data_IF_346669765812
#
_entry.id   IF_346669765812
#
_cell.length_a   1.000
_cell.length_b   1.000
_cell.length_c   1.000
_cell.angle_alpha   90.00
_cell.angle_beta   90.00
_cell.angle_gamma   90.00
#
_symmetry.space_group_name_H-M   'P 1'
#
loop_
_entity.id
_entity.type
_entity.pdbx_description
1 polymer ?
#
# COMPACT_ATOMS: atom_id res chain seq x y z
N UNK A 1 3.09 -12.91 16.82
CA UNK A 1 3.41 -13.29 15.82
C UNK A 1 2.50 -14.88 14.91
N UNK A 2 1.39 -14.82 15.05
CA UNK A 2 0.73 -15.54 13.98
C UNK A 2 -0.64 -15.45 13.57
N UNK A 3 -0.12 -14.61 12.91
CA UNK A 3 -1.72 -13.99 12.10
C UNK A 3 -2.67 -14.61 10.90
N UNK A 4 -2.08 -15.52 10.42
CA UNK A 4 -2.40 -16.65 10.24
C UNK A 4 -1.75 -18.28 9.98
N UNK A 5 -1.98 -19.21 10.06
CA UNK A 5 -1.46 -20.31 10.25
C UNK A 5 -0.72 -20.27 8.79
N UNK A 6 0.72 -19.74 9.26
CA UNK A 6 2.12 -19.81 8.11
C UNK A 6 1.47 -20.47 6.20
N UNK A 7 1.07 -21.38 6.66
CA UNK A 7 0.57 -22.90 5.54
C UNK A 7 -0.80 -21.82 4.84
N UNK A 8 -1.79 -21.76 5.48
CA UNK A 8 -2.97 -21.03 4.47
C UNK A 8 -2.46 -19.09 3.98
N UNK A 9 -1.50 -18.59 4.83
CA UNK A 9 -1.08 -17.15 3.76
C UNK A 9 -0.39 -17.54 2.87
N UNK A 10 0.83 -18.30 2.80
CA UNK A 10 1.18 -19.32 1.75
C UNK A 10 0.73 -19.61 0.88
N UNK A 11 -0.04 -20.36 0.45
CA UNK A 11 -1.21 -20.99 -0.45
C UNK A 11 -2.30 -19.58 -1.06
N UNK A 12 -2.56 -18.99 -0.36
CA UNK A 12 -3.18 -17.59 -0.92
C UNK A 12 -2.65 -16.46 -1.53
N UNK A 13 -1.28 -16.60 -1.27
CA UNK A 13 -0.02 -15.22 -1.26
C UNK A 13 -0.36 -15.00 -2.84
N UNK A 14 -0.06 -16.37 -3.25
CA UNK A 14 0.29 -16.32 -5.14
C UNK A 14 -1.04 -16.39 -5.62
N UNK A 15 -2.51 -16.42 -4.92
CA UNK A 15 -3.36 -16.27 -5.70
C UNK A 15 -3.80 -14.24 -6.20
N UNK A 16 -3.36 -14.04 -4.30
CA UNK A 16 -3.58 -12.39 -4.88
C UNK A 16 -2.35 -11.78 -5.32
N UNK A 17 -1.46 -12.51 -5.56
CA UNK A 17 0.12 -11.42 -6.60
C UNK A 17 -0.53 -11.99 -8.40
N UNK A 18 -1.50 -13.20 -8.58
CA UNK A 18 -1.55 -12.91 -9.83
C UNK A 18 -2.82 -12.37 -9.90
N UNK A 19 -4.06 -11.57 -8.78
CA UNK A 19 -4.90 -10.87 -9.20
C UNK A 19 -4.40 -9.55 -9.31
N UNK A 20 -3.36 -9.69 -8.36
CA UNK A 20 -2.81 -7.79 -8.39
C UNK A 20 -1.79 -7.78 -9.86
N UNK A 21 -1.31 -8.84 -10.47
CA UNK A 21 -0.47 -8.61 -11.89
C UNK A 21 -1.47 -8.47 -13.04
N UNK A 22 -2.60 -9.44 -12.28
CA UNK A 22 -3.78 -9.10 -13.64
C UNK A 22 -4.37 -8.00 -13.41
N UNK A 23 -4.51 -6.72 -12.42
CA UNK A 23 -4.93 -5.44 -12.47
C UNK A 23 -4.24 -4.55 -13.04
N UNK A 24 -3.06 -4.75 -12.86
CA UNK A 24 -1.99 -4.35 -13.53
C UNK A 24 -1.81 -4.02 -15.23
N UNK A 25 -2.43 -5.30 -15.65
CA UNK A 25 -2.25 -5.32 -16.80
C UNK A 25 -3.65 -4.75 -17.56
N UNK A 26 -4.60 -4.92 -17.15
CA UNK A 26 -6.01 -4.64 -17.20
C UNK A 26 -6.18 -2.95 -16.95
N UNK A 27 -5.93 -2.63 -16.27
CA UNK A 27 -6.23 -1.01 -16.00
C UNK A 27 -4.48 -0.21 -15.68
N UNK A 28 -4.54 0.74 -16.28
CA UNK A 28 -3.24 1.66 -16.28
C UNK A 28 -3.60 2.71 -14.74
N UNK A 29 -4.42 3.01 -14.48
CA UNK A 29 -4.54 3.71 -12.79
C UNK A 29 -4.25 2.96 -11.86
N UNK A 30 -4.65 1.89 -11.84
CA UNK A 30 -4.60 0.84 -11.02
C UNK A 30 -3.60 0.04 -10.67
N UNK A 31 -2.46 0.14 -12.05
CA UNK A 31 -1.19 -0.22 -12.30
C UNK A 31 -0.42 0.47 -11.34
N UNK A 32 -0.69 1.52 -12.05
CA UNK A 32 0.13 3.45 -11.29
C UNK A 32 -0.03 3.26 -9.83
N UNK A 33 -1.69 2.99 -9.05
CA UNK A 33 -1.45 3.43 -7.94
C UNK A 33 -0.40 1.96 -7.30
N UNK A 34 -0.86 0.69 -7.26
CA UNK A 34 -0.41 -0.73 -7.21
C UNK A 34 0.98 -0.53 -7.61
N UNK A 35 1.76 0.00 -8.28
CA UNK A 35 3.39 0.05 -8.42
C UNK A 35 3.78 0.95 -7.21
N UNK A 36 2.88 2.38 -7.37
CA UNK A 36 3.60 3.19 -6.36
C UNK A 36 3.21 3.01 -4.78
N UNK A 37 2.61 2.10 -4.13
CA UNK A 37 2.79 1.72 -3.05
C UNK A 37 3.65 0.68 -3.10
N UNK A 38 4.24 0.33 -3.54
CA UNK A 38 5.60 -0.91 -3.84
C UNK A 38 6.71 0.11 -3.48
N UNK A 39 6.36 1.00 -4.58
CA UNK A 39 7.72 1.82 -4.93
C UNK A 39 8.07 2.47 -3.50
N UNK A 40 6.44 3.04 -3.29
CA UNK A 40 7.05 4.54 -2.04
C UNK A 40 7.66 3.91 -0.40
N UNK A 41 7.04 2.13 -0.28
CA UNK A 41 7.73 0.77 0.84
C UNK A 41 9.29 0.89 0.54
N UNK A 42 9.60 0.56 -0.96
CA UNK A 42 10.82 0.32 -1.08
C UNK A 42 12.15 1.39 -0.94
N UNK A 43 11.90 2.49 -1.47
CA UNK A 43 12.27 3.87 -1.57
C UNK A 43 12.61 3.98 -0.18
N UNK A 44 11.98 3.89 0.62
CA UNK A 44 11.92 3.53 2.64
C UNK A 44 12.95 3.02 3.15
N UNK A 45 13.54 1.94 2.47
CA UNK A 45 14.41 1.16 2.68
C UNK A 45 14.18 0.16 4.16
N UNK A 46 13.20 0.10 4.03
CA UNK A 46 12.54 -1.53 4.91
C UNK A 46 12.82 -2.43 3.82
N UNK A 47 13.99 -2.63 3.51
CA UNK A 47 14.38 -3.47 2.48
C UNK A 47 14.90 -4.87 3.28
N UNK A 48 14.85 -4.81 4.67
CA UNK A 48 15.43 -6.24 5.53
C UNK A 48 14.41 -6.92 5.36
N UNK A 49 13.38 -6.93 5.07
CA UNK A 49 12.11 -8.19 4.82
C UNK A 49 11.93 -8.76 3.31
N UNK A 50 11.32 -10.47 2.97
CA UNK A 50 11.74 -11.24 1.90
C UNK A 50 10.51 -10.54 1.05
N UNK A 51 9.32 -10.04 1.50
CA UNK A 51 7.86 -9.45 0.79
C UNK A 51 8.36 -8.17 0.37
N UNK A 52 9.48 -7.48 0.41
CA UNK A 52 9.82 -6.63 -0.08
C UNK A 52 10.65 -6.87 -1.14
N UNK A 53 11.48 -8.01 -1.38
CA UNK A 53 12.37 -8.06 -2.59
C UNK A 53 11.50 -9.02 -3.57
N UNK A 54 9.98 -9.84 -2.97
CA UNK A 54 9.74 -9.68 -4.04
C UNK A 54 8.65 -8.99 -4.88
N UNK A 55 8.21 -8.01 -4.22
CA UNK A 55 7.57 -7.05 -4.18
C UNK A 55 8.33 -6.16 -5.50
N UNK A 56 9.49 -6.08 -5.72
CA UNK A 56 10.24 -5.61 -6.49
C UNK A 56 10.27 -5.99 -7.67
N UNK A 57 10.36 -7.71 -7.25
CA UNK A 57 10.71 -8.57 -8.54
C UNK A 57 9.30 -8.65 -8.94
N UNK A 58 8.04 -8.68 -8.49
CA UNK A 58 7.25 -8.32 -9.03
C UNK A 58 6.56 -7.45 -10.42
N UNK A 59 7.08 -5.75 -9.30
CA UNK A 59 6.98 -4.47 -10.39
C UNK A 59 7.90 -4.88 -11.74
N UNK A 60 9.16 -5.40 -11.46
CA UNK A 60 10.27 -5.72 -12.83
C UNK A 60 9.71 -6.77 -13.32
N UNK A 61 9.23 -7.82 -13.31
CA UNK A 61 8.46 -8.78 -13.93
C UNK A 61 7.26 -8.13 -14.99
N UNK A 62 6.21 -7.27 -14.27
CA UNK A 62 5.29 -6.93 -15.18
C UNK A 62 5.81 -6.22 -15.85
N UNK A 63 6.71 -5.08 -15.25
CA UNK A 63 7.25 -4.00 -16.34
C UNK A 63 8.24 -4.72 -17.55
N UNK A 64 8.91 -5.85 -17.87
CA UNK A 64 9.39 -6.67 -18.52
C UNK A 64 8.71 -7.17 -19.28
N UNK A 65 7.64 -8.04 -18.97
CA UNK A 65 6.38 -8.62 -19.75
C UNK A 65 5.34 -7.80 -20.64
N UNK A 66 4.76 -6.52 -19.83
CA UNK A 66 3.73 -5.86 -20.57
C UNK A 66 4.37 -4.46 -21.18
N UNK A 67 5.33 -4.03 -20.58
CA UNK A 67 5.89 -2.49 -20.77
C UNK A 67 5.48 -1.85 -19.70
N UNK A 68 6.25 -0.73 -19.15
CA UNK A 68 5.26 0.50 -18.40
C UNK A 68 4.11 1.10 -19.61
N UNK A 69 3.37 1.01 -19.35
CA UNK A 69 2.30 1.52 -19.87
C UNK A 69 1.45 2.51 -18.81
N UNK A 70 2.34 3.02 -17.79
CA UNK A 70 1.87 3.70 -16.48
C UNK A 70 2.49 4.94 -17.39
N UNK A 71 1.56 5.75 -17.09
CA UNK A 71 1.97 7.30 -17.28
C UNK A 71 2.71 7.78 -15.67
N UNK A 72 4.05 8.28 -16.32
CA UNK A 72 5.50 8.11 -15.44
C UNK A 72 4.77 9.59 -14.29
N UNK A 73 4.58 10.55 -14.86
CA UNK A 73 4.02 12.02 -13.89
C UNK A 73 3.03 11.17 -12.81
N UNK A 74 2.23 10.17 -12.90
CA UNK A 74 1.47 9.93 -12.50
C UNK A 74 1.79 8.66 -11.33
N UNK A 75 2.44 7.63 -12.18
CA UNK A 75 3.28 7.04 -10.93
C UNK A 75 4.33 8.16 -10.15
N UNK A 76 5.17 8.79 -10.32
CA UNK A 76 5.82 9.46 -10.03
C UNK A 76 4.98 10.76 -8.52
N UNK A 77 3.78 11.17 -8.59
CA UNK A 77 2.97 11.50 -7.95
C UNK A 77 2.95 10.89 -6.96
N UNK A 78 2.18 10.22 -6.83
CA UNK A 78 1.39 8.75 -6.33
C UNK A 78 2.37 8.21 -5.29
N UNK A 79 3.49 7.71 -6.07
CA UNK A 79 4.84 6.98 -5.42
C UNK A 79 5.41 8.31 -4.15
N UNK A 80 5.25 9.27 -4.63
CA UNK A 80 5.62 10.52 -3.54
C UNK A 80 4.72 10.56 -2.25
N UNK A 81 3.02 10.82 -2.52
CA UNK A 81 2.51 10.58 -1.81
C UNK A 81 2.76 9.00 -0.65
N UNK A 82 2.95 7.98 -1.46
CA UNK A 82 3.21 6.26 -0.77
C UNK A 82 4.17 7.03 -0.09
N UNK A 83 5.28 7.23 -0.70
CA UNK A 83 6.87 7.62 0.49
C UNK A 83 6.76 8.55 1.28
N UNK A 84 5.57 9.40 1.27
CA UNK A 84 5.86 10.78 2.66
C UNK A 84 4.87 10.04 3.49
N UNK A 85 3.95 8.97 3.19
CA UNK A 85 3.11 8.10 4.16
C UNK A 85 4.21 7.58 5.52
N UNK A 86 4.89 6.17 4.23
CA UNK A 86 5.39 5.87 4.92
C UNK A 86 6.78 6.20 5.95
N UNK A 87 7.30 7.38 5.66
CA UNK A 87 8.25 8.24 6.28
C UNK A 87 7.49 9.11 7.42
N UNK A 88 6.01 9.43 7.31
CA UNK A 88 5.89 10.02 8.30
C UNK A 88 4.86 9.02 9.33
N UNK A 89 5.00 7.65 9.03
CA UNK A 89 4.58 6.27 9.88
C UNK A 89 5.39 6.04 10.59
N UNK A 90 7.10 6.40 10.41
CA UNK A 90 8.33 5.87 10.99
C UNK A 90 8.35 7.19 11.86
N UNK A 91 8.16 8.28 11.24
CA UNK A 91 8.47 9.28 12.52
C UNK A 91 7.84 9.13 13.22
N UNK A 92 5.76 9.11 13.39
CA UNK A 92 5.78 8.47 14.46
C UNK A 92 5.98 7.64 15.46
N UNK A 93 6.52 6.49 14.69
CA UNK A 93 6.68 5.20 15.60
C UNK A 93 8.18 5.61 16.80
N UNK A 94 8.86 6.47 16.21
CA UNK A 94 9.75 7.10 17.14
C UNK A 94 9.51 7.73 18.19
N UNK A 95 8.22 8.57 17.82
CA UNK A 95 8.09 9.26 18.69
C UNK A 95 7.10 8.76 20.00
N UNK A 96 6.73 7.57 19.47
CA UNK A 96 5.95 6.81 20.69
C UNK A 96 5.48 7.42 21.82
N UNK A 97 6.52 8.11 22.72
CA UNK A 97 6.76 8.37 24.01
C UNK A 97 5.87 9.71 24.04
N UNK A 98 5.53 10.36 23.25
CA UNK A 98 4.57 11.68 23.11
C UNK A 98 2.87 11.50 23.26
N UNK A 99 2.66 11.97 24.38
CA UNK A 99 0.75 11.61 24.35
C UNK A 99 -0.04 12.70 23.73
N UNK A 100 0.40 13.87 23.23
CA UNK A 100 0.10 15.00 22.42
C UNK A 100 -1.16 14.47 21.79
N UNK A 101 -2.48 15.25 21.45
CA UNK A 101 -3.16 15.17 20.73
C UNK A 101 -2.92 15.36 19.29
N UNK A 102 -1.79 15.99 19.26
CA UNK A 102 -1.59 16.08 17.47
C UNK A 102 -0.80 15.05 17.10
N UNK A 103 0.14 14.20 18.14
CA UNK A 103 0.58 12.68 17.91
C UNK A 103 -0.30 12.04 17.17
N UNK A 104 -1.63 11.79 18.31
CA UNK A 104 -2.50 10.70 18.01
C UNK A 104 -3.46 10.91 16.66
N UNK A 105 -3.20 12.10 16.15
CA UNK A 105 -4.21 12.79 14.98
C UNK A 105 -2.79 12.20 13.69
N UNK A 106 -1.53 12.50 14.03
CA UNK A 106 -0.69 12.09 13.37
C UNK A 106 0.22 10.98 12.96
N UNK A 107 -0.66 10.32 14.15
CA UNK A 107 -0.54 8.43 14.09
C UNK A 107 -1.82 7.98 13.50
N UNK A 108 -3.02 8.33 13.49
CA UNK A 108 -4.04 7.99 12.73
C UNK A 108 -3.84 8.60 11.22
N UNK A 109 -3.13 9.50 10.95
CA UNK A 109 -3.13 10.03 9.76
C UNK A 109 -2.62 9.02 8.55
N UNK A 110 -0.93 9.03 9.44
CA UNK A 110 0.19 8.19 8.60
C UNK A 110 0.09 7.01 8.95
N UNK A 111 -0.97 6.75 9.61
CA UNK A 111 -0.63 4.91 9.77
C UNK A 111 -2.14 4.09 9.45
N UNK A 112 -2.76 5.12 8.69
CA UNK A 112 -3.79 4.82 7.45
C UNK A 112 -3.99 5.11 6.16
N UNK A 113 -2.46 5.60 6.09
CA UNK A 113 -1.84 5.96 4.12
C UNK A 113 -2.77 7.21 3.65
N UNK A 114 -3.42 8.02 4.51
CA UNK A 114 -4.22 9.55 4.37
C UNK A 114 -3.67 9.76 3.27
N UNK A 115 -2.30 10.26 3.20
CA UNK A 115 -1.96 11.38 1.68
C UNK A 115 -2.38 10.87 0.61
N UNK A 116 -1.70 9.25 0.43
CA UNK A 116 -2.20 8.59 -0.60
C UNK A 116 -3.55 8.59 -1.11
N UNK A 117 -4.93 8.56 0.03
CA UNK A 117 -5.84 8.58 -0.57
C UNK A 117 -6.07 9.99 -0.89
N UNK A 118 -6.03 11.02 -0.32
CA UNK A 118 -5.99 12.49 -0.85
C UNK A 118 -5.64 12.82 -1.97
N UNK A 119 -3.94 12.17 -2.42
CA UNK A 119 -3.65 12.38 -3.54
C UNK A 119 -3.90 11.63 -4.82
N UNK A 120 -4.76 10.44 -4.43
CA UNK A 120 -5.71 9.71 -5.68
C UNK A 120 -7.20 10.32 -5.78
N UNK A 121 -7.63 10.85 -5.06
CA UNK A 121 -8.92 11.92 -4.51
C UNK A 121 -8.80 13.26 -5.59
N UNK A 122 -7.12 13.72 -5.23
CA UNK A 122 -6.89 15.13 -5.74
C UNK A 122 -6.60 14.42 -7.57
N UNK A 123 -6.18 13.74 -7.74
CA UNK A 123 -6.42 12.96 -9.43
C UNK A 123 -7.62 12.92 -10.09
N UNK A 124 -8.47 11.82 -9.58
CA UNK A 124 -9.60 11.93 -9.64
C UNK A 124 -10.67 13.46 -9.67
N UNK A 125 -10.51 14.29 -8.78
CA UNK A 125 -11.20 15.79 -8.94
C UNK A 125 -10.61 16.26 -10.63
N UNK A 126 -9.09 16.33 -10.73
CA UNK A 126 -8.78 16.88 -12.00
C UNK A 126 -9.26 15.96 -13.10
N UNK A 127 -9.62 14.89 -13.42
CA UNK A 127 -9.84 14.05 -14.16
C UNK A 127 -8.63 13.41 -14.76
N UNK A 128 -7.47 13.00 -13.99
CA UNK A 128 -6.48 12.66 -14.52
C UNK A 128 -6.57 10.80 -14.36
N UNK A 129 -7.40 10.59 -13.71
CA UNK A 129 -7.74 9.24 -13.05
C UNK A 129 -8.92 9.09 -12.76
N UNK A 130 -9.62 7.70 -12.96
CA UNK A 130 -11.26 7.57 -12.24
C UNK A 130 -11.25 7.66 -11.04
N UNK A 131 -12.83 7.29 -10.46
CA UNK A 131 -12.62 7.45 -8.66
C UNK A 131 -12.55 5.98 -8.44
N UNK A 132 -12.90 4.95 -8.68
CA UNK A 132 -12.64 3.38 -8.21
C UNK A 132 -11.34 3.31 -7.61
N UNK A 133 -9.99 3.72 -7.89
CA UNK A 133 -9.07 3.24 -7.34
C UNK A 133 -8.92 3.62 -5.84
N UNK A 134 -9.57 4.61 -5.85
CA UNK A 134 -9.81 5.32 -4.44
C UNK A 134 -10.75 4.70 -3.25
N UNK A 135 -11.81 3.42 -4.16
CA UNK A 135 -12.43 3.04 -3.59
C UNK A 135 -12.42 1.62 -3.43
N UNK A 136 -11.32 1.20 -4.08
CA UNK A 136 -10.82 0.13 -3.90
C UNK A 136 -9.57 0.64 -3.27
N UNK A 137 -8.80 1.22 -2.75
CA UNK A 137 -7.87 1.79 -1.90
C UNK A 137 -8.59 1.54 -0.09
N UNK A 138 -9.77 2.36 -0.41
CA UNK A 138 -10.66 2.75 0.97
C UNK A 138 -10.61 1.02 1.68
N UNK A 139 -11.51 0.11 0.85
CA UNK A 139 -11.69 -1.25 0.92
C UNK A 139 -10.39 -2.02 1.15
N UNK A 140 -9.71 -2.03 0.89
CA UNK A 140 -8.29 -2.67 1.08
C UNK A 140 -7.40 -2.03 2.17
N UNK A 141 -7.81 -0.93 2.62
CA UNK A 141 -7.04 -0.34 3.99
C UNK A 141 -8.23 -1.21 5.35
N UNK A 142 -9.35 -0.90 4.90
CA UNK A 142 -10.59 -1.19 6.20
C UNK A 142 -10.19 -3.01 6.39
N UNK A 143 -10.24 -3.78 5.41
CA UNK A 143 -9.97 -4.98 5.18
C UNK A 143 -8.67 -5.59 5.86
N UNK A 144 -8.11 -4.62 5.77
CA UNK A 144 -6.17 -4.83 6.53
C UNK A 144 -6.64 -4.59 7.95
N UNK A 145 -7.19 -3.78 8.20
CA UNK A 145 -7.59 -3.28 9.85
C UNK A 145 -8.43 -4.38 10.47
N UNK A 146 -9.72 -4.94 9.41
CA UNK A 146 -10.38 -5.91 9.89
C UNK A 146 -9.55 -7.60 10.45
N UNK A 147 -8.38 -7.87 9.46
CA UNK A 147 -7.91 -8.73 9.50
C UNK A 147 -6.78 -8.61 11.00
N UNK A 148 -6.37 -7.60 11.10
CA UNK A 148 -5.66 -7.60 12.19
C UNK A 148 -6.34 -7.44 13.84
N UNK A 149 -7.59 -7.39 13.55
CA UNK A 149 -8.66 -7.04 14.78
C UNK A 149 -8.96 -8.39 14.89
N UNK A 150 -9.90 -8.94 13.90
CA UNK A 150 -9.64 -10.76 13.89
C UNK A 150 -8.52 -11.24 14.56
N UNK A 151 -7.30 -10.98 14.01
CA UNK A 151 -6.35 -11.76 14.48
C UNK A 151 -5.78 -11.54 16.11
N UNK A 152 -5.93 -10.52 16.49
CA UNK A 152 -5.97 -10.27 18.31
C UNK A 152 -7.50 -10.88 18.57
N UNK A 153 -8.08 -10.77 18.42
CA UNK A 153 -9.81 -11.54 18.83
C UNK A 153 -9.14 -12.76 18.85
N UNK A 154 -8.76 -13.73 17.81
CA UNK A 154 -8.57 -14.97 18.12
C UNK A 154 -6.87 -15.18 19.11
N UNK A 155 -6.24 -14.17 19.43
CA UNK A 155 -4.91 -14.49 19.98
C UNK A 155 -5.49 -14.06 21.31
N UNK A 156 -6.35 -13.23 22.06
CA UNK A 156 -6.88 -13.46 23.28
C UNK A 156 -7.90 -14.42 23.22
N UNK A 157 -8.44 -15.08 22.87
CA UNK A 157 -8.59 -16.77 23.17
C UNK A 157 -7.97 -17.84 23.82
#
# INVERSE_FOLDING_TARGET
DKTMSIRNAVMISPLIGALWIFTMIVDEPSGALLSSIILGVLLRGKIDNIAHSIGLFIIVFVALLVGLKVNFLLLLFLTTCAYIDEVGNDIVDRLRKNKNFRYVLLRYFFGKRWLLKVGVLYLALVQVSPLYPLVALILFDEAYLLMDDYSKARLKR
#
